data_IF_059461074364
#
_entry.id   IF_059461074364
#
_cell.length_a   1.000
_cell.length_b   1.000
_cell.length_c   1.000
_cell.angle_alpha   90.00
_cell.angle_beta   90.00
_cell.angle_gamma   90.00
#
_symmetry.space_group_name_H-M   'P 1'
#
loop_
_entity.id
_entity.type
_entity.pdbx_description
1 polymer ?
#
# COMPACT_ATOMS: atom_id res chain seq x y z
N UNK A 1 -2.28 -21.54 -3.07
CA UNK A 1 -0.60 -21.37 -3.55
C UNK A 1 0.02 -20.92 -5.00
N UNK A 2 0.37 -19.55 -4.84
CA UNK A 2 1.40 -19.39 -6.14
C UNK A 2 2.88 -19.96 -6.85
N UNK A 3 2.38 -21.45 -6.46
CA UNK A 3 3.43 -22.55 -6.57
C UNK A 3 4.78 -21.96 -6.29
N UNK A 4 4.82 -21.15 -4.86
CA UNK A 4 6.51 -21.09 -4.52
C UNK A 4 6.61 -21.85 -3.10
N UNK A 5 6.09 -23.00 -2.71
CA UNK A 5 6.49 -23.47 -1.92
C UNK A 5 7.28 -24.01 -1.41
N UNK A 6 8.47 -23.72 -2.35
CA UNK A 6 9.86 -24.06 -1.77
C UNK A 6 10.27 -22.56 -1.32
N UNK A 7 10.01 -21.79 -1.33
CA UNK A 7 10.44 -20.44 -0.64
C UNK A 7 9.62 -20.22 0.54
N UNK A 8 8.25 -20.59 0.23
CA UNK A 8 7.60 -20.56 1.38
C UNK A 8 8.38 -21.60 2.77
N UNK A 9 8.54 -22.71 2.13
CA UNK A 9 9.15 -23.63 3.34
C UNK A 9 10.57 -23.08 3.93
N UNK A 10 10.72 -21.65 3.34
CA UNK A 10 11.94 -21.30 4.22
C UNK A 10 11.85 -20.23 4.92
N UNK A 11 10.60 -19.43 5.36
CA UNK A 11 10.54 -18.72 5.80
C UNK A 11 10.01 -18.79 7.55
N UNK A 12 10.74 -18.53 8.78
CA UNK A 12 10.36 -18.79 9.26
C UNK A 12 9.46 -17.34 9.92
N UNK A 13 7.80 -17.93 10.03
CA UNK A 13 7.39 -16.96 10.88
C UNK A 13 7.30 -16.21 12.00
N UNK A 14 8.26 -16.64 13.15
CA UNK A 14 9.00 -16.83 14.37
C UNK A 14 9.48 -15.76 14.82
N UNK A 15 10.39 -15.31 13.18
CA UNK A 15 11.92 -14.11 13.27
C UNK A 15 10.82 -13.15 12.34
N UNK A 16 11.59 -11.74 12.47
CA UNK A 16 11.88 -10.83 11.43
C UNK A 16 12.24 -10.96 10.50
N UNK A 17 11.48 -10.90 9.31
CA UNK A 17 12.12 -10.66 7.47
C UNK A 17 13.52 -10.17 7.15
N UNK A 18 13.81 -8.84 8.50
CA UNK A 18 15.44 -8.83 7.97
C UNK A 18 16.10 -9.43 8.97
N UNK A 19 16.05 -10.64 9.47
CA UNK A 19 16.68 -11.21 10.39
C UNK A 19 17.03 -12.74 9.34
N UNK A 20 16.24 -12.44 8.51
CA UNK A 20 15.83 -13.69 7.47
C UNK A 20 16.78 -13.43 6.00
N UNK A 21 17.54 -11.86 5.90
CA UNK A 21 17.89 -11.86 4.64
C UNK A 21 18.91 -12.65 4.21
N UNK A 22 19.71 -13.10 5.05
CA UNK A 22 20.77 -14.20 4.13
C UNK A 22 20.33 -15.58 4.02
N UNK A 23 19.16 -15.86 4.32
CA UNK A 23 18.40 -16.96 3.72
C UNK A 23 17.75 -17.05 2.72
N UNK A 24 17.74 -16.21 1.53
CA UNK A 24 17.43 -15.93 0.47
C UNK A 24 16.05 -15.65 -0.11
N UNK A 25 15.36 -15.52 0.70
CA UNK A 25 13.90 -15.70 0.44
C UNK A 25 13.30 -13.95 0.65
N UNK A 26 14.05 -13.11 1.14
CA UNK A 26 13.15 -11.45 1.15
C UNK A 26 14.18 -10.80 -0.25
N UNK A 27 14.87 -11.90 -1.01
CA UNK A 27 14.75 -10.91 -2.51
C UNK A 27 14.84 -11.94 -3.62
N UNK A 28 13.84 -12.96 -3.14
CA UNK A 28 13.04 -13.85 -4.23
C UNK A 28 12.23 -12.94 -4.76
N UNK A 29 12.41 -12.96 -6.45
CA UNK A 29 11.02 -12.45 -6.89
C UNK A 29 10.22 -13.47 -7.06
N UNK A 30 8.99 -13.16 -7.09
CA UNK A 30 7.82 -13.85 -7.32
C UNK A 30 7.32 -13.65 -8.40
N UNK A 31 7.00 -13.77 -9.65
CA UNK A 31 6.88 -13.39 -11.08
C UNK A 31 5.31 -12.84 -11.10
N UNK A 32 4.19 -13.86 -10.18
CA UNK A 32 3.21 -13.20 -10.06
C UNK A 32 3.20 -11.74 -8.80
N UNK A 33 3.85 -10.93 -8.58
CA UNK A 33 3.68 -10.31 -7.53
C UNK A 33 4.68 -9.13 -8.82
N UNK A 34 5.19 -8.74 -9.98
CA UNK A 34 5.75 -8.05 -10.85
C UNK A 34 4.70 -8.01 -11.99
N UNK A 35 4.25 -6.48 -11.83
CA UNK A 35 3.46 -6.08 -13.28
C UNK A 35 4.46 -6.19 -14.49
N UNK A 36 4.09 -6.46 -15.59
CA UNK A 36 5.31 -6.71 -16.93
C UNK A 36 5.18 -5.22 -17.17
N UNK A 37 4.16 -4.18 -16.94
CA UNK A 37 4.63 -2.76 -17.21
C UNK A 37 5.57 -2.11 -15.95
N UNK A 38 5.99 -2.68 -15.39
CA UNK A 38 6.52 -2.01 -14.04
C UNK A 38 7.73 -1.93 -14.39
N UNK A 39 8.47 -1.89 -15.63
CA UNK A 39 10.41 -2.05 -15.66
C UNK A 39 11.18 -1.69 -14.35
N UNK A 40 10.60 -1.44 -13.36
CA UNK A 40 11.30 -1.03 -12.16
C UNK A 40 11.81 -2.15 -11.21
N UNK A 41 9.78 -3.15 -11.58
CA UNK A 41 10.05 -3.95 -10.36
C UNK A 41 11.06 -5.36 -10.85
N UNK A 42 12.08 -5.15 -9.71
CA UNK A 42 13.28 -5.88 -9.34
C UNK A 42 13.26 -5.68 -8.01
N UNK A 43 15.06 -6.65 -7.97
CA UNK A 43 15.29 -6.01 -6.37
C UNK A 43 16.34 -5.04 -6.01
N UNK A 44 15.80 -4.72 -4.98
CA UNK A 44 17.35 -3.50 -4.47
C UNK A 44 18.06 -3.93 -4.18
N UNK A 45 19.31 -3.15 -3.62
CA UNK A 45 20.59 -3.63 -3.53
C UNK A 45 21.32 -3.07 -2.10
N UNK A 46 21.50 -3.84 -1.02
CA UNK A 46 22.10 -2.93 -0.22
C UNK A 46 23.85 -3.50 -0.22
N UNK A 47 24.22 -2.47 -0.29
CA UNK A 47 26.17 -2.64 -0.06
C UNK A 47 26.47 -3.64 -1.50
N UNK A 48 25.80 -3.11 -2.85
CA UNK A 48 26.30 -3.82 -3.55
C UNK A 48 25.24 -5.61 -3.92
N UNK A 49 24.72 -5.76 -3.10
CA UNK A 49 24.08 -7.27 -3.34
C UNK A 49 22.92 -7.07 -3.17
N UNK A 50 22.16 -8.21 -3.62
CA UNK A 50 20.17 -8.49 -3.33
C UNK A 50 19.95 -8.36 -2.09
N UNK A 51 19.24 -7.50 -1.53
CA UNK A 51 18.46 -7.08 -0.71
C UNK A 51 17.30 -8.01 -0.05
N UNK A 52 16.19 -7.25 -1.01
CA UNK A 52 14.78 -7.30 -1.19
C UNK A 52 14.41 -7.11 -2.14
N UNK A 53 13.10 -7.85 -2.73
CA UNK A 53 12.57 -7.87 -4.30
C UNK A 53 11.50 -6.84 -3.95
N UNK A 54 11.38 -6.09 -4.81
CA UNK A 54 9.64 -5.05 -5.32
C UNK A 54 8.31 -6.00 -5.27
N UNK A 55 7.58 -4.98 -5.21
CA UNK A 55 6.06 -5.78 -5.75
C UNK A 55 5.44 -4.47 -5.95
N UNK A 56 4.71 -5.10 -7.35
CA UNK A 56 3.74 -4.11 -8.06
C UNK A 56 2.54 -4.16 -7.61
N UNK A 57 2.00 -5.26 -6.91
CA UNK A 57 0.80 -5.00 -6.25
C UNK A 57 0.56 -5.01 -4.74
N UNK A 58 0.36 -3.69 -4.18
CA UNK A 58 -0.41 -3.93 -2.65
C UNK A 58 -1.82 -4.06 -2.34
N UNK A 59 -1.97 -4.76 -1.50
CA UNK A 59 -3.38 -4.99 -0.60
C UNK A 59 -4.16 -3.84 0.13
N UNK A 60 -5.20 -3.88 0.28
CA UNK A 60 -6.33 -3.05 0.74
C UNK A 60 -6.32 -2.88 1.78
N UNK A 61 -5.70 -2.27 2.47
CA UNK A 61 -5.41 -1.60 4.02
C UNK A 61 -6.72 -0.75 4.63
N UNK A 62 -7.43 -0.24 3.52
CA UNK A 62 -8.42 0.68 4.28
C UNK A 62 -8.29 2.32 3.19
N UNK A 63 -9.27 2.56 4.04
CA UNK A 63 -9.55 4.45 3.47
C UNK A 63 -8.82 5.18 4.42
N UNK A 64 -7.78 5.39 5.42
CA UNK A 64 -6.42 6.21 5.68
C UNK A 64 -6.38 5.63 7.17
N UNK A 65 -7.02 5.30 8.44
CA UNK A 65 -6.42 4.90 9.57
C UNK A 65 -5.86 3.52 9.11
N UNK A 66 -4.96 3.04 9.74
CA UNK A 66 -4.29 1.77 9.12
C UNK A 66 -3.75 1.29 10.89
N UNK A 67 -3.38 1.88 11.88
CA UNK A 67 -3.67 0.82 12.97
C UNK A 67 -2.88 2.02 14.60
N UNK A 68 -3.43 1.58 15.14
CA UNK A 68 -3.01 2.40 16.48
C UNK A 68 -2.66 0.95 17.28
N UNK A 69 -1.17 1.06 17.91
CA UNK A 69 -0.98 0.27 18.91
C UNK A 69 -0.94 0.35 19.99
N UNK A 70 -1.50 1.32 20.31
CA UNK A 70 -1.91 1.58 22.08
C UNK A 70 -3.49 1.06 22.00
N UNK A 71 -4.49 1.07 21.53
CA UNK A 71 -5.60 0.76 21.30
C UNK A 71 -5.85 -1.17 20.44
N UNK A 72 -4.71 -1.22 19.85
CA UNK A 72 -4.20 -1.96 18.84
C UNK A 72 -5.79 -2.45 17.88
N UNK A 73 -6.19 -1.05 17.62
CA UNK A 73 -7.88 -0.93 16.68
C UNK A 73 -6.71 -0.95 14.68
N UNK A 74 -7.49 -1.35 14.20
CA UNK A 74 -6.67 -1.34 12.80
C UNK A 74 -7.79 -1.15 12.02
N UNK A 75 -7.56 -1.04 10.65
CA UNK A 75 -8.29 0.23 9.63
C UNK A 75 -9.59 -0.49 9.31
N UNK A 76 -9.74 -0.10 8.47
CA UNK A 76 -11.29 -0.66 7.59
C UNK A 76 -11.10 -1.34 5.72
N UNK A 77 -9.86 -1.79 6.34
CA UNK A 77 -9.35 -2.10 4.92
C UNK A 77 -9.44 -4.09 5.08
N UNK A 78 -9.53 -4.55 3.66
CA UNK A 78 -9.74 -5.73 3.68
C UNK A 78 -8.24 -6.74 4.80
N UNK A 79 -7.22 -6.14 4.64
CA UNK A 79 -5.61 -6.66 5.34
C UNK A 79 -5.66 -5.16 6.18
N UNK A 80 -5.80 -5.90 7.43
CA UNK A 80 -5.61 -5.33 8.83
C UNK A 80 -4.20 -5.83 9.62
N UNK A 81 -3.80 -4.92 10.06
CA UNK A 81 -2.66 -5.02 11.19
C UNK A 81 -2.79 -5.63 12.39
N UNK A 82 -1.93 -7.10 12.94
CA UNK A 82 -2.17 -7.89 13.87
C UNK A 82 -3.70 -8.21 13.75
N UNK A 83 -4.58 -8.57 12.89
CA UNK A 83 -6.11 -8.94 12.72
C UNK A 83 -6.48 -9.63 11.89
N UNK A 84 -6.98 -10.98 11.68
CA UNK A 84 -7.48 -12.06 11.07
C UNK A 84 -8.84 -11.19 10.99
N UNK A 85 -9.04 -11.44 9.34
CA UNK A 85 -10.21 -11.44 8.84
C UNK A 85 -10.96 -12.37 8.25
N UNK A 86 -12.17 -12.73 8.59
CA UNK A 86 -12.88 -13.41 7.89
C UNK A 86 -14.15 -12.99 7.20
N UNK A 87 -14.47 -14.55 6.14
CA UNK A 87 -15.61 -13.93 5.39
C UNK A 87 -16.51 -12.89 6.16
N UNK A 88 -17.25 -13.52 7.16
CA UNK A 88 -18.36 -12.63 8.10
C UNK A 88 -17.93 -10.97 8.09
N UNK A 89 -16.78 -10.74 7.97
CA UNK A 89 -16.22 -9.27 8.69
C UNK A 89 -16.57 -8.18 7.40
N UNK A 90 -16.87 -8.78 6.14
CA UNK A 90 -17.30 -8.23 4.77
C UNK A 90 -18.65 -7.69 4.76
N UNK A 91 -19.19 -6.95 5.36
CA UNK A 91 -20.77 -6.92 5.15
C UNK A 91 -21.36 -5.98 4.19
N UNK A 92 -20.10 -5.46 3.77
CA UNK A 92 -20.65 -4.64 1.91
C UNK A 92 -20.24 -6.05 1.20
N UNK A 93 -20.04 -7.03 1.34
CA UNK A 93 -19.55 -8.04 0.48
C UNK A 93 -18.80 -7.80 -0.62
N UNK A 94 -17.68 -9.49 -0.49
CA UNK A 94 -16.90 -10.13 -0.96
C UNK A 94 -16.59 -9.28 -2.70
N UNK A 95 -17.47 -8.90 -3.34
CA UNK A 95 -17.56 -8.62 -4.77
C UNK A 95 -17.62 -6.79 -4.52
N UNK A 96 -17.63 -6.57 -3.79
CA UNK A 96 -18.02 -4.96 -3.20
C UNK A 96 -16.65 -4.52 -2.74
N UNK A 97 -16.00 -5.65 -2.02
CA UNK A 97 -14.36 -4.84 -1.80
C UNK A 97 -13.23 -5.28 -2.39
N UNK A 98 -12.23 -4.49 -2.35
CA UNK A 98 -10.97 -4.42 -3.18
C UNK A 98 -10.55 -5.55 -2.38
N UNK A 99 -9.22 -6.63 -2.98
CA UNK A 99 -8.06 -7.29 -2.33
C UNK A 99 -7.18 -6.25 -2.78
N UNK A 100 -6.90 -6.17 -4.00
CA UNK A 100 -5.08 -6.11 -3.99
C UNK A 100 -5.32 -4.92 -5.32
N UNK A 101 -4.75 -3.93 -5.54
CA UNK A 101 -4.40 -3.10 -6.53
C UNK A 101 -3.32 -3.04 -7.02
N UNK A 102 -2.93 -2.38 -8.48
CA UNK A 102 -1.54 -1.99 -8.81
C UNK A 102 -0.96 -1.16 -8.38
N UNK A 103 0.26 -1.18 -7.91
CA UNK A 103 1.33 0.25 -7.20
C UNK A 103 2.65 0.27 -7.90
N UNK A 104 3.12 1.14 -7.50
CA UNK A 104 4.21 1.21 -8.59
C UNK A 104 5.23 0.93 -7.57
N UNK A 105 6.36 -0.08 -8.18
CA UNK A 105 7.57 0.02 -7.77
C UNK A 105 8.69 1.25 -6.89
N UNK A 106 9.40 1.25 -6.11
CA UNK A 106 10.34 2.22 -6.00
C UNK A 106 9.31 3.67 -6.37
N UNK A 107 8.45 3.60 -5.57
CA UNK A 107 7.72 5.01 -5.57
C UNK A 107 8.64 5.85 -4.52
N UNK A 108 8.53 7.09 -4.56
CA UNK A 108 8.82 8.12 -3.27
C UNK A 108 7.67 8.34 -2.46
N UNK A 109 8.10 8.65 -1.16
CA UNK A 109 7.08 8.49 -0.45
C UNK A 109 8.15 9.34 1.15
N UNK A 110 7.02 10.00 1.97
CA UNK A 110 7.71 10.63 3.31
C UNK A 110 6.92 9.66 4.76
N UNK A 111 7.68 9.62 5.81
CA UNK A 111 7.10 8.90 6.79
C UNK A 111 7.71 9.17 7.89
N UNK A 112 6.84 8.64 8.77
CA UNK A 112 7.49 9.27 10.65
C UNK A 112 7.04 10.64 10.58
N UNK A 113 6.04 11.33 10.35
CA UNK A 113 5.61 12.42 10.37
C UNK A 113 5.75 12.98 12.17
N UNK A 114 5.91 14.34 12.31
CA UNK A 114 6.03 14.89 13.68
C UNK A 114 5.34 15.27 14.20
N UNK A 115 3.95 15.41 13.25
CA UNK A 115 2.66 15.53 13.77
C UNK A 115 1.76 15.01 12.92
N UNK A 116 0.46 14.96 12.59
CA UNK A 116 -0.59 14.02 11.93
C UNK A 116 -1.78 14.82 12.22
N UNK A 117 -2.79 15.34 11.07
CA UNK A 117 -4.39 15.57 11.81
C UNK A 117 -5.11 14.06 11.08
N UNK A 118 -5.72 13.86 12.32
CA UNK A 118 -6.39 12.35 12.06
C UNK A 118 -7.37 12.80 11.01
N UNK A 119 -8.10 13.83 10.41
CA UNK A 119 -9.06 13.98 9.41
C UNK A 119 -8.27 13.71 8.16
N UNK A 120 -8.70 13.00 6.64
CA UNK A 120 -9.14 12.97 6.04
C UNK A 120 -8.34 13.64 5.33
N UNK A 121 -7.36 13.34 4.22
CA UNK A 121 -6.52 14.66 3.65
C UNK A 121 -7.94 14.34 2.27
N UNK A 122 -7.81 15.76 1.95
CA UNK A 122 -9.22 16.30 0.56
C UNK A 122 -7.89 16.60 -0.67
N UNK A 123 -6.81 17.06 -0.23
CA UNK A 123 -6.29 17.98 -1.27
C UNK A 123 -4.82 17.12 -1.35
N UNK A 124 -4.73 16.92 -2.65
CA UNK A 124 -3.23 16.47 -3.23
C UNK A 124 -1.90 17.02 -2.98
N UNK A 125 -2.13 18.36 -2.07
CA UNK A 125 -0.73 18.99 -1.78
C UNK A 125 -1.69 18.95 0.33
N UNK A 126 -2.09 18.11 0.30
CA UNK A 126 -2.07 18.07 1.51
C UNK A 126 -1.01 17.78 2.64
N UNK A 127 0.03 17.19 2.05
CA UNK A 127 0.83 17.10 2.64
C UNK A 127 2.30 17.70 2.80
N UNK A 128 2.46 18.73 2.07
CA UNK A 128 3.13 20.16 1.76
C UNK A 128 3.69 20.68 3.05
N UNK A 129 4.52 20.83 3.24
CA UNK A 129 5.44 21.62 4.35
C UNK A 129 5.44 20.51 5.67
N UNK A 130 5.04 19.07 5.95
CA UNK A 130 4.89 18.17 6.40
C UNK A 130 5.85 18.16 7.03
N UNK A 131 6.65 18.27 7.83
CA UNK A 131 7.98 17.61 8.84
C UNK A 131 8.23 15.78 9.14
N UNK A 132 8.82 15.03 7.95
CA UNK A 132 8.84 14.16 8.14
C UNK A 132 10.10 13.22 7.50
N UNK A 133 10.31 12.38 7.65
CA UNK A 133 11.54 11.60 7.56
C UNK A 133 11.11 11.10 5.58
N UNK A 134 12.15 11.77 4.66
CA UNK A 134 12.03 11.54 3.30
C UNK A 134 12.38 10.54 2.68
N UNK A 135 12.21 10.13 1.46
CA UNK A 135 12.49 8.99 0.84
C UNK A 135 12.09 9.44 -0.44
N UNK A 136 12.94 10.35 -1.18
CA UNK A 136 12.99 10.78 -1.99
C UNK A 136 13.46 10.54 -2.93
N UNK A 137 13.45 11.09 -4.27
CA UNK A 137 14.41 10.92 -5.29
C UNK A 137 14.29 9.53 -6.46
N UNK A 138 15.25 9.42 -7.37
CA UNK A 138 15.07 8.50 -8.60
C UNK A 138 16.59 7.33 -7.93
N UNK A 139 17.02 7.74 -7.11
CA UNK A 139 17.93 6.86 -6.22
C UNK A 139 16.94 5.44 -5.80
N UNK A 140 17.03 4.08 -6.35
CA UNK A 140 16.51 3.39 -5.83
C UNK A 140 16.58 2.80 -4.35
N UNK A 141 17.76 3.11 -3.66
CA UNK A 141 17.75 3.14 -1.80
C UNK A 141 17.29 4.37 -1.54
N UNK A 142 16.49 5.45 -2.46
CA UNK A 142 15.59 6.72 -1.22
C UNK A 142 14.44 6.29 -1.60
N UNK A 143 14.12 6.27 -2.67
CA UNK A 143 12.72 6.03 -2.98
C UNK A 143 12.62 4.57 -3.18
N UNK A 144 12.20 4.11 -1.56
CA UNK A 144 11.71 2.72 -1.36
C UNK A 144 10.48 2.20 -1.57
N UNK A 145 9.65 2.77 -1.63
CA UNK A 145 8.11 2.13 -1.55
C UNK A 145 7.76 1.40 -2.38
N UNK A 146 7.24 0.29 -1.78
CA UNK A 146 6.48 -1.13 -2.79
C UNK A 146 7.71 -1.68 -3.19
N UNK A 147 9.17 -1.74 -2.65
CA UNK A 147 10.33 -2.37 -2.42
C UNK A 147 10.45 -3.74 -1.95
N UNK A 148 9.64 -3.79 -1.08
CA UNK A 148 9.85 -4.99 -0.30
C UNK A 148 8.76 -6.22 0.02
N UNK A 149 8.41 -7.37 -0.62
CA UNK A 149 7.30 -7.75 -0.65
C UNK A 149 6.73 -8.41 0.32
N UNK A 150 7.93 -8.94 1.57
CA UNK A 150 7.85 -9.50 2.87
C UNK A 150 7.39 -8.60 3.55
N UNK A 151 7.18 -7.30 3.59
CA UNK A 151 7.24 -6.41 4.62
C UNK A 151 5.64 -5.80 4.72
N UNK A 152 4.83 -6.31 5.57
CA UNK A 152 3.57 -6.12 5.48
C UNK A 152 2.93 -4.73 5.87
N UNK A 153 4.22 -3.54 6.19
CA UNK A 153 3.70 -1.96 6.11
C UNK A 153 3.01 -1.87 4.98
N UNK A 154 2.44 -0.80 5.25
CA UNK A 154 1.42 -0.17 4.40
C UNK A 154 2.12 0.17 2.83
N UNK A 155 3.48 1.16 3.26
CA UNK A 155 4.22 1.86 2.25
C UNK A 155 4.54 0.27 1.48
N UNK A 156 5.09 -0.53 1.94
CA UNK A 156 5.80 -1.65 0.99
C UNK A 156 4.42 -2.82 0.34
N UNK A 157 3.40 -3.30 1.15
CA UNK A 157 3.04 -4.58 1.09
C UNK A 157 1.34 -3.97 0.29
N UNK A 158 1.21 -2.38 1.08
CA UNK A 158 -0.46 -2.06 0.93
C UNK A 158 -0.84 -0.76 -0.02
N UNK A 159 -1.98 -0.66 0.08
CA UNK A 159 -2.16 0.57 -0.44
C UNK A 159 -3.49 1.39 0.11
N UNK A 160 -4.10 2.25 -0.33
CA UNK A 160 -4.96 2.69 0.66
C UNK A 160 -6.13 3.32 -0.35
N UNK A 161 -7.30 3.61 -0.41
CA UNK A 161 -8.66 4.20 -1.32
C UNK A 161 -8.83 5.79 -0.82
N UNK A 162 -7.56 6.85 -0.32
CA UNK A 162 -7.48 8.19 -0.02
C UNK A 162 -7.78 9.21 -0.58
N UNK A 163 -6.93 8.72 -2.11
CA UNK A 163 -6.61 9.03 -3.35
C UNK A 163 -7.10 8.12 -4.86
N UNK A 164 -7.56 8.60 -5.79
CA UNK A 164 -8.50 7.60 -6.65
C UNK A 164 -6.97 7.20 -7.57
N UNK A 165 -6.78 6.45 -8.10
CA UNK A 165 -5.69 5.38 -8.68
C UNK A 165 -4.85 7.13 -9.45
N UNK A 166 -3.73 6.31 -9.36
CA UNK A 166 -2.72 7.30 -10.28
C UNK A 166 -2.84 8.84 -10.02
N UNK A 167 -3.54 9.37 -8.41
CA UNK A 167 -3.85 10.52 -8.45
C UNK A 167 -1.90 10.74 -7.87
N UNK A 168 -1.81 12.18 -8.09
CA UNK A 168 -0.42 12.90 -8.11
C UNK A 168 -0.46 13.42 -6.70
N UNK A 169 0.25 12.80 -6.16
CA UNK A 169 0.67 13.71 -4.18
C UNK A 169 1.75 14.36 -4.53
N UNK A 170 1.62 15.26 -3.99
CA UNK A 170 2.09 16.72 -4.27
C UNK A 170 3.20 16.95 -3.19
N UNK A 171 4.00 16.96 -2.69
CA UNK A 171 5.59 17.41 -1.89
C UNK A 171 7.18 18.10 -2.05
N UNK A 172 6.82 19.55 -2.14
CA UNK A 172 8.15 19.87 -2.50
C UNK A 172 9.25 20.10 -1.28
N UNK A 173 10.54 19.44 -2.09
CA UNK A 173 11.78 20.00 -1.38
C UNK A 173 12.50 21.02 -2.49
N UNK A 174 13.06 21.85 -1.73
CA UNK A 174 14.17 22.62 -1.99
C UNK A 174 14.12 23.18 -3.79
N UNK A 175 12.83 23.24 -3.90
CA UNK A 175 12.40 24.10 -5.30
C UNK A 175 11.91 22.66 -6.14
N UNK A 176 11.98 21.36 -5.63
CA UNK A 176 11.90 20.02 -6.40
C UNK A 176 10.55 19.43 -6.30
N UNK A 177 9.15 19.65 -6.91
CA UNK A 177 7.78 18.86 -6.76
C UNK A 177 8.35 17.34 -6.68
N UNK A 178 7.91 16.38 -5.27
CA UNK A 178 7.36 15.23 -5.78
C UNK A 178 6.46 14.37 -6.03
N UNK A 179 6.18 12.95 -6.57
CA UNK A 179 5.05 12.33 -6.31
C UNK A 179 5.03 11.44 -5.52
N UNK A 180 4.12 11.45 -4.11
CA UNK A 180 4.53 11.08 -2.80
C UNK A 180 3.26 10.31 -2.36
N UNK A 181 4.00 8.96 -1.76
CA UNK A 181 3.15 8.20 -0.64
C UNK A 181 2.75 9.01 1.14
N UNK A 182 2.38 9.02 1.75
CA UNK A 182 2.42 9.46 3.24
C UNK A 182 2.19 7.93 3.73
N UNK A 183 3.27 8.02 4.74
CA UNK A 183 2.88 6.72 6.07
C UNK A 183 3.52 7.80 7.28
N UNK A 184 2.40 8.19 8.79
CA UNK A 184 2.43 8.84 9.04
C UNK A 184 3.51 8.26 9.92
N UNK A 185 3.91 6.94 10.68
CA UNK A 185 4.24 5.90 11.17
C UNK A 185 4.52 4.61 10.88
N UNK A 186 5.76 4.40 10.82
CA UNK A 186 5.76 2.84 10.52
C UNK A 186 5.03 1.85 11.32
N UNK A 187 4.50 1.15 10.79
CA UNK A 187 3.95 0.20 11.79
C UNK A 187 4.61 -0.55 12.24
N UNK A 188 4.22 -1.14 13.58
CA UNK A 188 5.30 -1.80 14.56
C UNK A 188 6.52 -1.45 15.07
N UNK A 189 6.76 0.13 15.01
CA UNK A 189 8.20 0.79 15.24
C UNK A 189 7.90 2.11 16.45
N UNK A 190 6.50 2.40 16.30
CA UNK A 190 6.27 3.11 17.06
C UNK A 190 5.01 2.81 17.90
N UNK A 191 5.53 2.36 18.71
CA UNK A 191 4.35 1.50 19.72
C UNK A 191 3.51 2.63 21.19
N UNK A 192 3.35 4.01 20.16
CA UNK A 192 2.78 4.89 21.10
C UNK A 192 1.61 5.78 20.22
N UNK A 193 2.65 5.89 19.06
CA UNK A 193 1.15 6.73 17.72
C UNK A 193 0.59 5.96 16.83
N UNK A 194 -0.75 6.04 16.41
CA UNK A 194 -1.63 5.61 15.42
C UNK A 194 -1.14 5.97 13.86
N UNK A 195 -1.11 5.11 13.10
CA UNK A 195 -0.81 4.85 11.45
C UNK A 195 -1.81 5.57 11.34
N UNK A 196 -1.35 6.16 10.11
CA UNK A 196 -2.53 6.80 8.88
C UNK A 196 -1.95 6.51 7.66
N UNK A 197 -2.12 6.55 6.23
CA UNK A 197 -1.17 6.65 5.17
C UNK A 197 -2.12 6.86 4.15
N UNK A 198 -1.75 7.52 3.09
CA UNK A 198 -1.91 7.84 1.78
C UNK A 198 -1.24 7.51 1.13
N UNK A 199 -1.02 6.03 0.42
CA UNK A 199 -0.30 5.06 -0.44
C UNK A 199 -1.04 5.05 -1.78
N UNK A 200 -1.10 5.69 -2.27
CA UNK A 200 -1.94 5.88 -3.69
C UNK A 200 -2.05 4.44 -4.89
N UNK A 201 -2.97 3.91 -4.89
CA UNK A 201 -2.42 2.95 -6.03
C UNK A 201 -2.38 3.20 -7.78
N UNK A 202 -1.31 3.10 -7.55
CA UNK A 202 -0.92 3.44 -9.31
C UNK A 202 -0.07 2.59 -10.11
N UNK A 203 -0.35 2.68 -11.67
CA UNK A 203 0.54 1.47 -12.59
C UNK A 203 0.99 2.83 -13.58
N UNK A 204 1.30 1.86 -14.40
CA UNK A 204 2.21 2.24 -16.07
C UNK A 204 1.19 1.72 -17.12
N UNK A 205 -0.46 2.11 -16.94
CA UNK A 205 -1.23 1.67 -17.88
C UNK A 205 -1.93 3.31 -17.88
N UNK A 206 -2.39 3.37 -18.94
CA UNK A 206 -2.53 4.97 -19.77
C UNK A 206 -3.63 5.50 -18.74
N UNK A 207 -4.61 4.79 -18.68
CA UNK A 207 -6.52 5.65 -18.30
C UNK A 207 -6.58 4.50 -16.54
N UNK A 208 -5.87 3.99 -15.91
CA UNK A 208 -6.22 3.56 -14.53
C UNK A 208 -5.29 2.06 -14.03
N UNK A 209 -6.08 1.39 -13.16
CA UNK A 209 -5.15 0.74 -12.33
C UNK A 209 -5.73 -1.30 -12.52
N UNK A 210 -5.37 -1.84 -12.69
CA UNK A 210 -5.81 -3.39 -12.51
C UNK A 210 -6.14 -3.69 -10.70
N UNK A 211 -6.83 -3.66 -10.57
CA UNK A 211 -7.95 -4.16 -8.90
C UNK A 211 -8.15 -5.70 -8.88
N UNK A 212 -7.87 -5.91 -8.15
CA UNK A 212 -8.76 -7.49 -7.36
C UNK A 212 -9.81 -7.01 -6.81
N UNK A 213 -10.77 -8.03 -6.33
CA UNK A 213 -11.95 -7.81 -5.63
C UNK A 213 -11.61 -9.24 -4.10
N UNK A 214 -12.29 -9.16 -3.35
CA UNK A 214 -12.27 -10.15 -2.17
C UNK A 214 -12.92 -11.80 -2.40
N UNK A 215 -13.39 -11.55 -3.84
CA UNK A 215 -14.41 -12.78 -4.34
C UNK A 215 -13.56 -13.60 -5.34
N UNK A 216 -12.10 -12.61 -5.76
CA UNK A 216 -11.56 -13.11 -6.57
C UNK A 216 -11.79 -12.57 -8.04
N UNK A 217 -12.46 -11.47 -8.20
CA UNK A 217 -12.77 -10.60 -9.53
C UNK A 217 -11.79 -10.24 -9.67
N UNK A 218 -11.42 -9.55 -10.86
CA UNK A 218 -10.32 -8.76 -11.72
C UNK A 218 -11.20 -7.81 -12.61
N UNK A 219 -10.64 -6.44 -12.04
CA UNK A 219 -11.29 -5.46 -13.04
C UNK A 219 -10.28 -4.56 -13.19
N UNK A 220 -10.25 -3.43 -14.71
CA UNK A 220 -10.19 -2.47 -14.68
C UNK A 220 -10.14 -1.05 -13.94
N UNK A 221 -9.99 -0.63 -12.65
CA UNK A 221 -10.54 0.85 -12.55
C UNK A 221 -9.92 2.11 -12.83
N UNK A 222 -10.72 2.98 -13.66
CA UNK A 222 -10.42 4.12 -14.27
C UNK A 222 -10.02 5.08 -13.27
N UNK A 223 -9.16 6.03 -13.96
CA UNK A 223 -8.25 7.21 -12.94
C UNK A 223 -9.48 8.36 -12.45
N UNK A 224 -10.25 8.17 -13.47
CA UNK A 224 -12.06 8.92 -13.43
C UNK A 224 -12.72 8.40 -12.40
N UNK A 225 -12.79 7.37 -11.58
CA UNK A 225 -13.88 6.61 -10.93
C UNK A 225 -14.06 7.84 -9.94
N UNK A 226 -15.37 7.92 -9.01
CA UNK A 226 -15.36 8.73 -8.24
C UNK A 226 -14.92 8.61 -6.94
N UNK A 227 -14.30 9.35 -6.30
CA UNK A 227 -13.29 9.40 -5.19
C UNK A 227 -14.55 8.57 -4.09
N UNK A 228 -16.05 8.55 -3.55
CA UNK A 228 -16.76 8.40 -3.04
C UNK A 228 -16.54 6.47 -3.42
N UNK A 229 -16.74 6.20 -4.44
CA UNK A 229 -17.14 5.19 -4.70
C UNK A 229 -15.56 4.32 -4.62
N UNK A 230 -14.63 4.82 -4.89
CA UNK A 230 -13.40 4.05 -4.75
C UNK A 230 -13.15 4.04 -3.10
N UNK A 231 -13.21 4.95 -2.41
CA UNK A 231 -13.09 4.93 -0.87
C UNK A 231 -13.95 3.65 -0.41
N UNK A 232 -15.44 4.04 -1.01
CA UNK A 232 -16.23 2.58 -0.50
C UNK A 232 -15.92 1.27 -1.00
N UNK A 233 -15.28 1.04 -1.80
CA UNK A 233 -14.41 -0.17 -2.33
C UNK A 233 -13.39 -0.70 -1.97
N UNK A 234 -12.89 0.47 -1.04
CA UNK A 234 -11.65 0.03 -0.04
C UNK A 234 -12.35 -0.38 1.36
N UNK A 235 -13.25 -0.33 1.82
CA UNK A 235 -13.75 -0.48 3.32
C UNK A 235 -14.40 -1.89 3.44
N UNK A 236 -14.56 -2.52 4.28
CA UNK A 236 -15.42 -3.97 4.82
C UNK A 236 -16.66 -3.97 5.07
N UNK A 237 -17.20 -2.98 5.62
CA UNK A 237 -18.27 -2.30 6.52
C UNK A 237 -18.74 -0.89 6.67
N UNK A 238 -18.41 -0.15 5.00
CA UNK A 238 -19.20 1.22 5.34
C UNK A 238 -20.60 1.39 4.97
N UNK A 239 -20.86 0.56 4.34
CA UNK A 239 -22.55 0.58 3.65
C UNK A 239 -22.66 1.53 3.10
N UNK A 240 -21.37 2.14 2.32
CA UNK A 240 -21.74 3.48 1.36
C UNK A 240 -22.39 3.12 -0.13
N UNK A 241 -22.17 1.53 -0.08
CA UNK A 241 -22.44 1.36 -1.33
C UNK A 241 -24.23 1.14 -1.69
N UNK A 242 -24.71 0.82 -0.97
CA UNK A 242 -26.32 0.78 -0.98
C UNK A 242 -26.84 2.05 -0.83
N UNK A 243 -25.87 3.10 -1.13
CA UNK A 243 -26.38 4.83 -1.41
C UNK A 243 -26.09 5.39 -2.62
N UNK A 244 -25.23 4.43 -2.95
CA UNK A 244 -25.20 4.94 -5.13
C UNK A 244 -26.02 4.17 -5.63
N UNK A 245 -27.20 4.68 -6.36
CA UNK A 245 -28.14 4.25 -7.21
C UNK A 245 -27.36 3.80 -8.45
N UNK A 246 -27.54 2.45 -8.54
CA UNK A 246 -27.26 2.13 -10.66
C UNK A 246 -27.03 3.02 -11.30
N UNK A 247 -25.93 3.50 -12.13
CA UNK A 247 -25.78 4.07 -12.96
C UNK A 247 -26.87 4.06 -13.96
N UNK A 248 -27.90 5.07 -14.87
CA UNK A 248 -28.81 3.94 -15.95
C UNK A 248 -27.76 3.92 -16.87
#
# INVERSE_FOLDING_TARGET
>A
MLEQGSAFDRIDFSTDWHEQVGEGVTFHGVPSYSCPSDSRATFRLQDGEPFVHSTSYGMNMGSWFIYDPVSRQSGDGAFRVSQKTRTADFSDGLSNTLCAADVKSFTSYIRNADTIDPALPFDRDHFEGTSAQHKLGTDPNRNTGHTVWCDGRVHHAGFTTVFTPNTKVNYTVDGVVYDIDFNSQQEGRDLTRPTYAAVTSRSYHPTGVMVSRMDGSVDFMATTVDRQVWRALGTTSGGELNSVSPLP
#
